data_IF_839682518846
#
_entry.id   IF_839682518846
#
_cell.length_a   1.000
_cell.length_b   1.000
_cell.length_c   1.000
_cell.angle_alpha   90.00
_cell.angle_beta   90.00
_cell.angle_gamma   90.00
#
_symmetry.space_group_name_H-M   'P 1'
#
loop_
_entity.id
_entity.type
_entity.pdbx_description
1 polymer ?
#
# COMPACT_ATOMS: atom_id res chain seq x y z
N UNK A 1 10.00 -24.65 -9.74
CA UNK A 1 9.03 -25.16 -10.21
C UNK A 1 8.55 -24.32 -9.53
N UNK A 2 7.30 -23.50 -10.38
CA UNK A 2 6.50 -22.03 -10.42
C UNK A 2 4.87 -22.70 -10.17
N UNK A 3 4.79 -22.72 -8.72
CA UNK A 3 3.59 -23.15 -8.08
C UNK A 3 2.14 -22.29 -8.97
N UNK A 4 1.33 -22.46 -9.57
CA UNK A 4 0.41 -21.15 -9.96
C UNK A 4 -0.56 -20.50 -8.84
N UNK A 5 -0.33 -19.66 -8.59
CA UNK A 5 -1.16 -19.09 -7.60
C UNK A 5 -2.74 -19.27 -7.90
N UNK A 6 -3.54 -20.12 -7.02
CA UNK A 6 -4.95 -19.96 -6.86
C UNK A 6 -5.55 -19.07 -6.37
N UNK A 7 -6.72 -18.72 -6.57
CA UNK A 7 -7.57 -17.46 -6.25
C UNK A 7 -7.76 -17.85 -4.73
N UNK A 8 -8.07 -19.18 -4.49
CA UNK A 8 -8.42 -20.12 -3.09
C UNK A 8 -7.80 -19.63 -2.15
N UNK A 9 -6.27 -19.34 -2.00
CA UNK A 9 -5.02 -19.51 -0.93
C UNK A 9 -4.70 -17.75 -0.65
N UNK A 10 -5.67 -16.70 -1.00
CA UNK A 10 -5.02 -15.55 -0.81
C UNK A 10 -5.79 -14.74 0.43
N UNK A 11 -5.17 -14.90 1.52
CA UNK A 11 -5.97 -14.46 2.72
C UNK A 11 -5.42 -12.57 3.01
N UNK A 12 -6.36 -12.10 3.39
CA UNK A 12 -5.84 -10.72 3.85
C UNK A 12 -5.84 -10.43 5.44
N UNK A 13 -4.64 -9.98 6.05
CA UNK A 13 -4.64 -10.07 7.21
C UNK A 13 -4.23 -8.63 7.38
N UNK A 14 -3.74 -8.01 9.35
CA UNK A 14 -2.77 -7.53 9.55
C UNK A 14 -1.70 -7.85 9.05
N UNK A 15 -0.46 -6.88 8.99
CA UNK A 15 0.88 -6.83 8.94
C UNK A 15 1.61 -7.08 10.26
N UNK A 16 2.42 -7.96 10.48
CA UNK A 16 3.43 -8.23 11.17
C UNK A 16 4.51 -7.77 11.04
N UNK A 17 5.35 -7.50 12.23
CA UNK A 17 6.63 -7.44 12.22
C UNK A 17 7.70 -8.41 11.54
N UNK A 18 7.37 -9.35 11.62
CA UNK A 18 7.68 -10.91 10.81
C UNK A 18 7.75 -10.59 9.10
N UNK A 19 6.84 -9.61 8.80
CA UNK A 19 6.43 -9.82 7.31
C UNK A 19 7.32 -8.91 6.80
N UNK A 20 8.31 -7.76 7.38
CA UNK A 20 8.80 -6.84 7.42
C UNK A 20 9.60 -7.03 5.50
N UNK A 21 10.86 -8.15 5.94
CA UNK A 21 11.54 -8.18 4.55
C UNK A 21 10.74 -8.89 3.58
N UNK A 22 9.72 -9.41 3.91
CA UNK A 22 8.66 -10.02 2.62
C UNK A 22 8.15 -8.86 2.29
N UNK A 23 7.90 -7.12 2.74
CA UNK A 23 6.64 -6.48 2.21
C UNK A 23 7.84 -5.67 1.41
N UNK A 24 9.10 -5.60 2.11
CA UNK A 24 10.57 -4.61 1.43
C UNK A 24 10.83 -5.35 0.22
N UNK A 25 10.79 -6.51 0.01
CA UNK A 25 10.73 -7.35 -1.29
C UNK A 25 9.70 -6.74 -2.44
N UNK A 26 8.32 -6.95 -1.77
CA UNK A 26 7.32 -6.46 -2.95
C UNK A 26 7.20 -4.96 -3.25
N UNK A 27 7.93 -4.37 -2.03
CA UNK A 27 7.72 -2.81 -2.71
C UNK A 27 9.30 -3.12 -3.47
N UNK A 28 10.21 -2.96 -3.00
CA UNK A 28 11.12 -2.90 -4.26
C UNK A 28 10.75 -3.42 -5.96
N UNK A 29 9.93 -4.16 -5.85
CA UNK A 29 9.30 -5.28 -7.49
C UNK A 29 8.32 -3.78 -7.83
N UNK A 30 7.59 -3.25 -7.05
CA UNK A 30 6.78 -2.48 -7.32
C UNK A 30 7.12 -1.04 -7.78
N UNK A 31 8.18 -0.40 -6.49
CA UNK A 31 8.38 0.99 -6.37
C UNK A 31 10.13 1.08 -6.88
N UNK A 32 10.47 0.83 -7.86
CA UNK A 32 12.21 0.99 -8.33
C UNK A 32 12.27 2.06 -7.02
N UNK A 33 12.15 3.21 -6.87
CA UNK A 33 12.86 4.24 -5.88
C UNK A 33 13.06 3.94 -4.53
N UNK A 34 11.97 2.24 -4.14
CA UNK A 34 12.74 2.10 -3.04
C UNK A 34 14.02 1.33 -2.97
N UNK A 35 14.85 1.04 -4.16
CA UNK A 35 16.12 0.89 -4.31
C UNK A 35 17.23 1.71 -4.16
N UNK A 36 16.24 3.15 -4.24
CA UNK A 36 17.42 4.24 -4.28
C UNK A 36 18.15 4.45 -3.33
N UNK A 37 19.10 4.33 -3.10
CA UNK A 37 20.28 4.97 -1.46
C UNK A 37 20.46 6.64 -1.47
N UNK A 38 20.13 6.92 -2.44
CA UNK A 38 20.55 8.26 -2.55
C UNK A 38 18.95 9.28 -2.45
N UNK A 39 17.89 8.64 -1.65
CA UNK A 39 16.79 9.74 -1.22
C UNK A 39 16.82 8.73 0.08
N UNK A 40 17.29 8.99 0.97
CA UNK A 40 17.19 8.36 2.57
C UNK A 40 16.10 8.86 3.22
N UNK A 41 15.49 9.94 2.67
CA UNK A 41 13.57 10.05 3.56
C UNK A 41 12.87 9.36 3.03
N UNK A 42 13.22 8.14 1.76
CA UNK A 42 12.49 7.64 1.20
C UNK A 42 12.40 6.40 1.44
N UNK A 43 13.42 5.45 2.68
CA UNK A 43 14.02 4.70 3.16
C UNK A 43 12.81 3.36 3.86
N UNK A 44 12.25 2.66 2.97
CA UNK A 44 11.14 1.56 3.16
C UNK A 44 10.92 1.26 4.94
N UNK A 45 12.10 1.21 5.40
CA UNK A 45 12.25 0.28 6.61
C UNK A 45 11.42 1.35 7.65
N UNK A 46 12.22 2.61 7.88
CA UNK A 46 11.89 3.73 8.84
C UNK A 46 10.42 3.72 8.73
N UNK A 47 9.34 3.79 7.23
CA UNK A 47 8.50 4.07 7.15
C UNK A 47 7.49 2.96 7.97
N UNK A 48 8.25 1.51 7.57
CA UNK A 48 7.41 0.72 8.31
C UNK A 48 7.23 0.56 9.53
N UNK A 49 8.28 1.28 10.51
CA UNK A 49 8.63 1.52 11.56
C UNK A 49 7.94 2.70 12.45
N UNK A 50 7.33 3.70 11.19
CA UNK A 50 6.78 4.68 11.53
C UNK A 50 5.45 4.41 11.94
N UNK A 51 4.69 3.54 10.82
CA UNK A 51 3.47 2.68 10.87
C UNK A 51 3.29 1.95 11.68
N UNK A 52 3.99 1.16 12.50
CA UNK A 52 4.10 0.43 13.33
C UNK A 52 3.67 1.28 14.74
N UNK A 53 4.46 2.35 14.90
CA UNK A 53 4.13 2.92 16.04
C UNK A 53 2.74 3.46 16.00
N UNK A 54 2.22 3.99 14.94
CA UNK A 54 1.08 5.36 14.81
C UNK A 54 -0.02 4.64 15.15
N UNK A 55 -0.26 3.95 13.51
CA UNK A 55 -2.02 3.31 13.53
C UNK A 55 -1.51 1.73 12.96
N UNK A 56 -0.73 1.03 13.33
CA UNK A 56 -0.47 -0.87 13.27
C UNK A 56 -1.42 -1.85 12.52
N UNK A 57 -2.68 -0.90 13.21
CA UNK A 57 -3.82 -2.28 12.39
C UNK A 57 -4.73 -1.61 10.84
N UNK A 58 -3.91 -0.47 10.71
CA UNK A 58 -4.00 -0.08 9.11
C UNK A 58 -3.41 -0.27 8.80
N UNK A 59 -2.33 -1.42 8.28
CA UNK A 59 -1.09 -1.85 7.91
C UNK A 59 -1.72 -2.90 7.56
N UNK A 60 -1.82 -3.85 6.00
CA UNK A 60 -2.26 -5.14 5.64
C UNK A 60 -1.76 -6.02 4.70
N UNK A 61 -1.65 -7.03 4.80
CA UNK A 61 -0.45 -7.79 3.80
C UNK A 61 -1.86 -8.84 3.06
N UNK A 62 -1.46 -9.29 1.62
CA UNK A 62 -2.14 -10.32 1.56
C UNK A 62 -0.72 -11.06 1.32
N UNK A 63 -1.44 -12.67 1.69
CA UNK A 63 -0.38 -13.73 1.53
C UNK A 63 -1.33 -15.08 0.72
N UNK A 64 -0.67 -15.38 -0.29
CA UNK A 64 -0.72 -16.70 -0.83
C UNK A 64 0.17 -18.07 -0.61
N UNK A 65 -0.13 -18.97 -0.13
CA UNK A 65 0.34 -20.28 0.86
C UNK A 65 1.45 -19.57 1.62
N UNK A 66 1.13 -18.59 2.68
CA UNK A 66 1.50 -18.52 3.53
C UNK A 66 2.97 -17.19 3.44
N UNK A 67 2.64 -16.80 2.22
CA UNK A 67 3.93 -15.59 1.73
C UNK A 67 3.22 -14.61 1.53
N UNK A 68 3.56 -13.11 1.98
CA UNK A 68 3.22 -12.10 1.49
C UNK A 68 3.44 -11.82 0.26
N UNK A 69 2.55 -11.46 -0.55
CA UNK A 69 2.69 -10.64 -2.15
C UNK A 69 2.04 -9.74 -2.98
N UNK A 70 1.32 -8.71 -1.37
CA UNK A 70 1.08 -7.77 -1.59
C UNK A 70 0.63 -7.08 -0.35
N UNK A 71 0.61 -5.74 -0.51
CA UNK A 71 0.40 -4.66 0.82
C UNK A 71 -0.32 -3.35 0.75
N UNK A 72 -0.93 -2.78 1.60
CA UNK A 72 -1.69 -1.94 1.85
C UNK A 72 -1.28 -1.12 2.66
N UNK A 73 -0.85 0.05 2.79
CA UNK A 73 -0.86 0.96 4.11
C UNK A 73 -1.86 2.23 4.13
N UNK A 74 -3.09 2.06 5.09
CA UNK A 74 -3.66 3.25 4.32
C UNK A 74 -3.43 3.62 6.45
N UNK A 75 -4.16 5.08 6.56
CA UNK A 75 -3.82 6.02 7.81
C UNK A 75 -5.07 6.80 7.74
N UNK A 76 -5.56 7.12 9.06
CA UNK A 76 -6.85 7.95 9.37
C UNK A 76 -6.46 9.26 10.55
N UNK A 77 -6.40 10.50 10.38
CA UNK A 77 -6.14 11.54 10.82
C UNK A 77 -7.23 12.53 11.98
N UNK A 78 -8.62 11.66 11.35
CA UNK A 78 -9.42 12.92 11.71
C UNK A 78 -10.62 13.42 11.18
N UNK A 79 -9.65 13.66 9.63
CA UNK A 79 -10.33 14.33 8.72
C UNK A 79 -10.12 13.58 7.53
N UNK A 80 -9.48 12.79 7.27
CA UNK A 80 -9.22 12.45 6.36
C UNK A 80 -8.26 10.83 6.12
N UNK A 81 -9.02 9.73 5.38
CA UNK A 81 -8.51 8.58 5.50
C UNK A 81 -6.65 8.86 4.17
N UNK A 82 -5.66 8.15 3.69
CA UNK A 82 -4.74 8.36 3.57
C UNK A 82 -4.06 6.75 2.97
N UNK A 83 -4.03 6.38 1.75
CA UNK A 83 -3.66 5.20 1.09
C UNK A 83 -1.92 5.44 0.83
N UNK A 84 -1.31 4.39 1.37
CA UNK A 84 0.04 4.38 1.06
C UNK A 84 0.82 2.99 -0.01
N UNK A 85 1.71 2.67 0.19
CA UNK A 85 2.29 1.75 0.06
C UNK A 85 1.33 0.57 -0.87
N UNK A 86 0.14 1.20 -1.69
CA UNK A 86 -0.59 -0.24 -2.34
C UNK A 86 0.46 -1.17 -3.30
N UNK A 87 0.87 -1.86 -3.20
CA UNK A 87 1.70 -2.79 -4.11
C UNK A 87 1.14 -4.34 -3.91
N UNK A 88 1.23 -4.84 -5.32
CA UNK A 88 1.08 -6.42 -5.74
C UNK A 88 2.52 -7.19 -6.02
N UNK A 89 3.14 -7.99 -5.77
CA UNK A 89 3.93 -8.57 -6.84
C UNK A 89 3.56 -9.19 -7.87
N UNK A 90 4.49 -8.48 -8.88
CA UNK A 90 4.12 -8.99 -10.81
C UNK A 90 4.05 -10.15 -10.92
N UNK A 91 4.53 -11.18 -10.19
CA UNK A 91 3.73 -12.13 -10.54
C UNK A 91 2.37 -12.93 -10.42
N UNK A 92 2.00 -12.03 -8.78
CA UNK A 92 0.54 -12.42 -8.77
C UNK A 92 -0.88 -10.98 -9.23
N UNK A 93 -0.10 -10.19 -10.19
CA UNK A 93 -1.01 -9.27 -10.65
C UNK A 93 -2.03 -9.68 -11.01
N UNK A 94 -3.41 -8.90 -11.51
CA UNK A 94 -4.16 -9.72 -12.64
C UNK A 94 -4.97 -10.15 -11.58
N UNK A 95 -4.92 -10.80 -10.38
CA UNK A 95 -5.83 -11.74 -9.71
C UNK A 95 -6.45 -11.43 -8.57
N UNK A 96 -6.87 -10.08 -8.96
CA UNK A 96 -7.78 -9.45 -8.20
C UNK A 96 -7.49 -9.22 -6.28
N UNK A 97 -5.67 -9.29 -6.09
CA UNK A 97 -5.41 -9.09 -4.64
C UNK A 97 -5.11 -7.60 -4.46
N UNK A 98 -4.80 -6.72 -5.29
CA UNK A 98 -5.15 -5.27 -5.02
C UNK A 98 -6.19 -4.74 -5.08
N UNK A 99 -7.43 -5.13 -5.43
CA UNK A 99 -9.18 -4.22 -5.28
C UNK A 99 -9.27 -5.04 -4.01
N UNK A 100 -8.96 -6.34 -3.44
CA UNK A 100 -9.21 -7.08 -2.35
C UNK A 100 -8.58 -6.11 -1.10
N UNK A 101 -7.09 -5.83 -1.06
CA UNK A 101 -6.75 -5.13 -0.41
C UNK A 101 -7.20 -3.85 0.09
N UNK A 102 -7.56 -3.14 -1.39
CA UNK A 102 -8.00 -1.87 -1.25
C UNK A 102 -9.44 -1.94 -0.51
N UNK A 103 -9.82 -2.72 -1.07
CA UNK A 103 -11.19 -2.87 0.13
C UNK A 103 -11.51 -2.88 1.60
N UNK A 104 -10.39 -3.77 1.84
CA UNK A 104 -10.23 -4.23 2.93
C UNK A 104 -9.77 -3.10 4.18
N UNK A 105 -8.70 -2.40 3.18
CA UNK A 105 -8.25 -0.93 3.92
C UNK A 105 -9.60 0.21 4.09
N UNK A 106 -10.13 0.37 3.01
CA UNK A 106 -11.67 1.29 2.83
C UNK A 106 -12.78 0.74 4.38
N UNK A 107 -12.82 -0.43 4.34
CA UNK A 107 -13.91 -0.85 5.24
C UNK A 107 -12.99 -0.85 6.77
N UNK A 108 -11.76 -0.65 6.51
CA UNK A 108 -11.48 -0.25 7.73
C UNK A 108 -11.55 1.10 8.24
N UNK A 109 -10.93 1.94 7.48
CA UNK A 109 -11.61 3.27 7.48
C UNK A 109 -12.44 3.66 8.03
N UNK A 110 -13.82 3.05 6.40
CA UNK A 110 -14.83 2.97 7.38
C UNK A 110 -15.86 3.01 8.45
N UNK A 111 -15.45 2.13 9.01
CA UNK A 111 -15.32 1.45 10.38
C UNK A 111 -15.01 2.48 11.52
N UNK A 112 -14.11 3.35 11.19
CA UNK A 112 -13.50 4.32 12.08
C UNK A 112 -14.09 5.61 11.57
N UNK A 113 -15.08 5.98 11.10
CA UNK A 113 -16.04 6.78 10.80
C UNK A 113 -15.45 7.89 9.69
N UNK A 114 -14.18 7.54 9.06
CA UNK A 114 -13.49 8.09 7.82
C UNK A 114 -14.05 8.50 6.73
N UNK A 115 -15.03 9.60 6.51
CA UNK A 115 -15.36 10.31 5.67
C UNK A 115 -14.94 10.21 3.87
N UNK A 116 -13.34 10.11 3.72
CA UNK A 116 -13.02 10.00 2.40
C UNK A 116 -11.27 9.94 2.80
N UNK A 117 -11.18 8.93 1.76
CA UNK A 117 -9.98 8.31 1.67
C UNK A 117 -9.48 9.12 0.05
N UNK A 118 -7.43 9.90 0.52
CA UNK A 118 -7.04 10.04 -0.46
C UNK A 118 -5.86 9.17 -0.85
N UNK A 119 -5.04 9.18 -2.07
CA UNK A 119 -4.33 8.87 -2.07
C UNK A 119 -3.33 9.86 -3.41
N UNK A 120 -1.94 9.28 -3.77
CA UNK A 120 -1.18 10.08 -4.86
C UNK A 120 -0.36 9.39 -5.75
N UNK A 121 -1.02 9.36 -6.89
CA UNK A 121 -0.13 9.01 -8.20
C UNK A 121 0.74 9.49 -8.58
N UNK A 122 1.87 8.80 -9.20
CA UNK A 122 2.95 9.50 -9.80
C UNK A 122 2.68 9.80 -11.17
N UNK A 123 2.88 11.28 -11.40
CA UNK A 123 3.12 11.31 -13.31
C UNK A 123 3.66 10.26 -14.11
N UNK A 124 2.88 10.09 -14.85
CA UNK A 124 2.64 8.83 -16.42
C UNK A 124 2.55 7.15 -15.50
N UNK A 125 1.92 7.09 -14.60
CA UNK A 125 0.98 6.03 -14.09
C UNK A 125 0.06 5.86 -13.81
N UNK A 126 -0.51 5.66 -15.44
CA UNK A 126 -1.90 5.51 -16.04
C UNK A 126 -2.12 4.03 -15.89
N UNK A 127 -1.41 3.27 -15.59
CA UNK A 127 -2.39 2.19 -14.81
C UNK A 127 -2.72 1.82 -13.67
N UNK A 128 -2.07 2.78 -13.03
CA UNK A 128 -2.51 3.28 -11.08
C UNK A 128 -3.58 3.90 -11.26
N UNK A 129 -3.84 5.16 -12.01
CA UNK A 129 -5.23 6.10 -12.39
C UNK A 129 -6.15 5.07 -12.75
N UNK A 130 -6.26 4.86 -13.91
CA UNK A 130 -7.04 3.25 -14.52
C UNK A 130 -7.33 2.52 -13.31
N UNK A 131 -6.97 1.82 -12.19
CA UNK A 131 -6.90 0.96 -11.60
C UNK A 131 -8.00 1.48 -10.41
N UNK A 132 -7.40 2.89 -9.63
CA UNK A 132 -8.24 3.44 -8.81
C UNK A 132 -9.64 3.95 -9.26
N UNK A 133 -9.92 4.41 -10.76
CA UNK A 133 -11.17 4.69 -11.57
C UNK A 133 -11.85 3.68 -11.51
N UNK A 134 -11.44 2.35 -11.98
CA UNK A 134 -12.07 1.41 -12.06
C UNK A 134 -12.83 1.08 -10.36
N UNK A 135 -12.43 1.56 -9.06
CA UNK A 135 -12.70 1.47 -8.01
C UNK A 135 -13.08 2.41 -7.17
N UNK A 136 -14.42 3.52 -8.18
CA UNK A 136 -14.69 4.68 -8.04
C UNK A 136 -13.87 5.92 -7.51
N UNK A 137 -12.74 5.83 -7.36
CA UNK A 137 -11.65 7.18 -7.18
C UNK A 137 -11.56 8.25 -8.18
N UNK A 138 -11.69 9.24 -8.25
CA UNK A 138 -11.75 10.31 -9.56
C UNK A 138 -10.61 11.30 -8.76
N UNK A 139 -10.02 11.68 -10.62
CA UNK A 139 -8.91 12.34 -9.94
C UNK A 139 -9.19 14.06 -9.27
N UNK A 140 -8.95 14.11 -8.59
CA UNK A 140 -9.03 16.00 -8.17
C UNK A 140 -7.99 16.86 -8.64
N UNK A 141 -8.23 17.79 -9.03
CA UNK A 141 -7.34 18.68 -9.33
C UNK A 141 -6.95 19.42 -8.42
N UNK A 142 -5.60 19.30 -8.06
CA UNK A 142 -4.91 19.94 -6.50
C UNK A 142 -3.78 20.32 -6.92
N UNK A 143 -2.70 20.99 -6.22
CA UNK A 143 -1.61 21.31 -6.01
C UNK A 143 -1.18 20.34 -4.99
N UNK A 144 0.18 19.99 -4.78
CA UNK A 144 1.02 18.83 -3.87
C UNK A 144 1.31 20.11 -3.35
N UNK A 145 1.44 20.47 -2.24
CA UNK A 145 2.99 20.83 -1.04
C UNK A 145 3.31 19.98 -0.30
N UNK A 146 4.46 20.66 -0.37
CA UNK A 146 5.63 18.88 0.64
C UNK A 146 6.67 20.08 1.03
N UNK A 147 6.42 20.08 2.80
CA UNK A 147 7.88 20.42 3.23
C UNK A 147 8.47 19.47 4.24
N UNK A 148 9.93 19.09 4.16
CA UNK A 148 10.09 18.47 5.00
C UNK A 148 10.29 19.08 6.24
N UNK A 149 10.07 18.05 7.58
CA UNK A 149 10.16 18.74 8.95
C UNK A 149 10.89 18.31 9.35
N UNK A 150 11.67 17.08 8.89
CA UNK A 150 12.84 16.44 9.66
C UNK A 150 13.91 16.98 8.81
N UNK A 151 15.34 17.27 9.16
CA UNK A 151 16.68 17.11 8.35
C UNK A 151 17.49 16.42 8.64
N UNK A 152 16.92 15.65 8.10
CA UNK A 152 17.76 14.15 8.19
C UNK A 152 18.95 14.46 6.76
#
# INVERSE_FOLDING_TARGET
>A
MSTAIVSDDIAIRPFARADTDAALAVWRDAFPSYSDASTPHRDPRRAIELKLATQPELFFVATAGGRVVGTVMAGYDGHRGWLYSLAVERGARRLGIGRALLAHAEAALAERGCPKVNLQVLPGNDDACRFYEALGYHEEARISFGKRLATD
#
